data_IF_146827112410
#
_entry.id   IF_146827112410
#
_cell.length_a   1.000
_cell.length_b   1.000
_cell.length_c   1.000
_cell.angle_alpha   90.00
_cell.angle_beta   90.00
_cell.angle_gamma   90.00
#
_symmetry.space_group_name_H-M   'P 1'
#
loop_
_entity.id
_entity.type
_entity.pdbx_description
1 polymer ?
#
# COMPACT_ATOMS: atom_id res chain seq x y z
N UNK A 1 2.75 -14.44 0.08
CA UNK A 1 1.82 -13.89 1.29
C UNK A 1 0.40 -14.03 1.02
N UNK A 2 -0.05 -14.30 1.82
CA UNK A 2 -1.94 -14.34 1.76
C UNK A 2 -1.97 -13.27 2.65
N UNK A 3 -3.38 -11.86 1.95
CA UNK A 3 -4.04 -11.28 3.05
C UNK A 3 -5.70 -11.67 2.58
N UNK A 4 -6.33 -11.69 4.02
CA UNK A 4 -7.93 -11.83 3.98
C UNK A 4 -8.78 -11.36 3.16
N UNK A 5 -8.61 -10.26 3.24
CA UNK A 5 -9.27 -9.28 2.52
C UNK A 5 -8.94 -9.11 0.91
N UNK A 6 -7.86 -9.71 0.43
CA UNK A 6 -7.49 -9.80 -0.93
C UNK A 6 -7.26 -10.89 -1.49
N UNK A 7 -8.39 -10.66 -2.53
CA UNK A 7 -8.76 -12.16 -3.39
C UNK A 7 -8.05 -12.42 -4.57
N UNK A 8 -7.78 -13.45 -4.86
CA UNK A 8 -6.93 -13.98 -6.15
C UNK A 8 -7.27 -13.35 -7.26
N UNK A 9 -8.31 -13.11 -7.73
CA UNK A 9 -9.00 -12.00 -8.64
C UNK A 9 -8.81 -10.62 -8.60
N UNK A 10 -8.70 -10.30 -7.60
CA UNK A 10 -8.09 -8.19 -7.39
C UNK A 10 -7.11 -8.08 -8.55
N UNK A 11 -7.81 -7.01 -9.17
CA UNK A 11 -6.61 -6.26 -10.37
C UNK A 11 -5.18 -6.16 -9.32
N UNK A 12 -5.07 -5.64 -8.27
CA UNK A 12 -4.05 -5.20 -7.25
C UNK A 12 -3.40 -6.53 -6.52
N UNK A 13 -3.95 -7.56 -6.71
CA UNK A 13 -3.29 -8.88 -6.14
C UNK A 13 -1.30 -8.55 -6.38
N UNK A 14 -1.14 -8.69 -7.43
CA UNK A 14 0.08 -8.21 -7.88
C UNK A 14 1.44 -7.28 -7.28
N UNK A 15 0.50 -5.84 -7.05
CA UNK A 15 1.24 -5.11 -6.49
C UNK A 15 1.20 -5.15 -4.65
N UNK A 16 -0.34 -6.08 -4.66
CA UNK A 16 -0.34 -5.94 -3.18
C UNK A 16 0.72 -7.08 -2.58
N UNK A 17 0.91 -8.00 -3.02
CA UNK A 17 2.03 -9.22 -3.15
C UNK A 17 3.64 -8.29 -3.09
N UNK A 18 3.79 -7.67 -4.05
CA UNK A 18 4.97 -7.01 -4.24
C UNK A 18 5.20 -6.20 -2.59
N UNK A 19 4.70 -5.19 -2.61
CA UNK A 19 4.25 -4.10 -1.56
C UNK A 19 4.03 -4.48 -0.17
N UNK A 20 3.75 -5.84 -0.11
CA UNK A 20 3.66 -6.79 1.37
C UNK A 20 5.01 -7.30 1.47
N UNK A 21 5.97 -7.81 0.23
CA UNK A 21 7.23 -8.29 0.68
C UNK A 21 8.31 -7.65 1.14
N UNK A 22 7.60 -6.37 0.73
CA UNK A 22 8.80 -5.13 1.08
C UNK A 22 8.61 -4.62 2.56
N UNK A 23 7.18 -5.07 3.20
CA UNK A 23 7.11 -4.42 4.71
C UNK A 23 6.16 -3.38 4.43
N UNK A 24 5.47 -3.22 3.38
CA UNK A 24 4.57 -2.06 3.25
C UNK A 24 3.09 -2.72 4.27
N UNK A 25 2.67 -3.87 4.25
CA UNK A 25 1.50 -4.66 4.65
C UNK A 25 2.21 -5.51 5.75
N UNK A 26 2.46 -5.26 7.25
CA UNK A 26 3.04 -6.50 7.58
C UNK A 26 1.79 -7.02 8.41
N UNK A 27 1.00 -6.48 8.02
CA UNK A 27 -1.08 -7.80 9.08
C UNK A 27 -1.34 -8.28 8.09
N UNK A 28 -2.30 -9.33 8.38
CA UNK A 28 -3.11 -9.89 7.97
C UNK A 28 -4.20 -9.39 7.02
N UNK A 29 -4.49 -8.46 6.84
CA UNK A 29 -5.62 -7.56 6.17
C UNK A 29 -4.71 -6.06 4.92
N UNK A 30 -4.79 -6.05 4.49
CA UNK A 30 -4.31 -5.39 3.34
C UNK A 30 -4.76 -3.38 3.76
N UNK A 31 -6.53 -4.19 4.01
CA UNK A 31 -7.32 -2.75 3.93
C UNK A 31 -7.39 -1.75 2.14
N UNK A 32 -6.80 -2.55 1.89
CA UNK A 32 -6.95 -1.47 0.91
C UNK A 32 -7.85 -0.32 0.03
N UNK A 33 -9.00 -0.55 0.38
CA UNK A 33 -10.27 0.67 0.44
C UNK A 33 -10.42 1.40 1.69
N UNK A 34 -9.71 1.50 2.91
CA UNK A 34 -9.52 2.10 3.56
C UNK A 34 -8.88 2.93 4.01
N UNK A 35 -8.87 4.03 3.76
CA UNK A 35 -7.95 5.70 4.25
C UNK A 35 -6.72 5.58 4.83
N UNK A 36 -5.63 6.12 4.51
CA UNK A 36 -4.37 5.74 5.36
C UNK A 36 -4.55 6.95 6.53
N UNK A 37 -3.68 6.58 7.85
CA UNK A 37 -3.78 6.82 8.54
C UNK A 37 -2.12 7.54 8.42
N UNK A 38 -1.94 8.83 8.96
CA UNK A 38 -0.91 9.33 9.45
C UNK A 38 0.55 9.17 9.48
N UNK A 39 -0.01 7.93 10.75
CA UNK A 39 1.61 7.01 10.87
C UNK A 39 1.36 5.99 10.14
N UNK A 40 0.56 5.36 9.23
CA UNK A 40 0.93 4.55 8.17
C UNK A 40 1.49 4.96 7.19
N UNK A 41 1.15 6.60 6.61
CA UNK A 41 1.73 7.00 5.16
C UNK A 41 3.16 7.75 5.91
N UNK A 42 3.23 7.94 6.87
CA UNK A 42 4.99 8.11 7.44
C UNK A 42 5.76 6.99 7.03
N UNK A 43 5.34 5.55 7.81
CA UNK A 43 6.30 4.81 7.35
C UNK A 43 6.76 4.23 5.61
N UNK A 44 5.66 4.73 5.15
CA UNK A 44 5.67 4.69 4.06
C UNK A 44 6.47 5.18 3.18
N UNK A 45 6.50 6.25 3.32
CA UNK A 45 7.25 7.66 2.88
C UNK A 45 8.74 7.23 3.32
N UNK A 46 8.94 6.60 4.68
CA UNK A 46 10.04 5.85 4.99
C UNK A 46 10.89 5.21 4.22
N UNK A 47 10.01 3.84 3.83
CA UNK A 47 10.11 2.94 3.59
C UNK A 47 10.83 2.73 1.84
N UNK A 48 9.56 3.67 1.17
CA UNK A 48 9.98 3.96 0.27
C UNK A 48 10.99 4.79 -0.47
N UNK A 49 11.27 5.78 0.34
CA UNK A 49 12.31 6.95 0.45
C UNK A 49 11.65 7.76 -0.70
N UNK A 50 10.12 7.91 -0.76
CA UNK A 50 9.82 8.90 -2.18
C UNK A 50 8.99 10.05 -1.17
N UNK A 51 8.87 11.09 -1.79
CA UNK A 51 8.17 12.30 -1.32
C UNK A 51 6.64 12.25 -1.63
N UNK A 52 6.04 11.62 -1.26
CA UNK A 52 4.36 11.39 -1.54
C UNK A 52 3.82 12.89 -1.09
N UNK A 53 2.95 13.70 -1.45
CA UNK A 53 2.38 14.59 -1.14
C UNK A 53 0.78 13.59 -1.61
N UNK A 54 0.32 13.38 -0.07
CA UNK A 54 -0.80 12.81 -0.42
C UNK A 54 -1.89 13.00 1.40
N UNK A 55 -2.70 13.40 1.45
CA UNK A 55 -3.27 14.17 2.57
C UNK A 55 -4.01 13.30 3.53
N UNK A 56 -3.32 12.50 4.72
CA UNK A 56 -4.04 11.34 5.56
C UNK A 56 -5.54 11.63 5.24
N UNK A 57 -6.33 10.26 5.27
CA UNK A 57 -8.16 10.58 5.68
C UNK A 57 -9.07 10.40 4.20
N UNK A 58 -7.86 11.23 3.04
CA UNK A 58 -8.63 11.61 2.03
C UNK A 58 -8.32 10.45 1.03
N UNK A 59 -7.16 10.13 0.77
CA UNK A 59 -6.84 8.53 -0.08
C UNK A 59 -6.76 7.42 0.29
N UNK A 60 -6.95 6.65 -0.03
CA UNK A 60 -7.31 4.91 0.17
C UNK A 60 -6.07 4.41 0.08
N UNK A 61 -5.73 3.37 0.89
CA UNK A 61 -4.45 2.67 0.94
C UNK A 61 -4.15 2.12 -0.44
N UNK A 62 -5.02 1.12 -1.08
CA UNK A 62 -4.99 1.33 -2.18
C UNK A 62 -4.48 2.11 -3.47
N UNK A 63 -4.96 3.75 -3.58
CA UNK A 63 -4.45 4.56 -4.33
C UNK A 63 -3.19 5.19 -3.95
N UNK A 64 -2.53 4.79 -2.88
CA UNK A 64 -1.52 5.16 -2.49
C UNK A 64 0.02 3.91 -2.76
N UNK A 65 -1.18 2.66 -2.94
CA UNK A 65 -0.05 1.47 -2.94
C UNK A 65 0.45 1.82 -4.55
N UNK A 66 -0.49 1.94 -5.30
CA UNK A 66 -0.44 2.00 -6.67
C UNK A 66 0.38 2.80 -7.39
N UNK A 67 0.34 3.95 -6.50
CA UNK A 67 1.52 5.20 -6.69
C UNK A 67 3.25 4.90 -6.33
N UNK A 68 2.89 4.11 -4.93
CA UNK A 68 4.28 4.04 -5.15
C UNK A 68 4.58 2.58 -5.42
N UNK A 69 4.35 1.43 -6.25
CA UNK A 69 4.16 0.83 -6.81
C UNK A 69 4.69 0.89 -8.25
N UNK A 70 4.13 1.66 -8.72
CA UNK A 70 4.53 2.55 -10.38
C UNK A 70 6.14 3.07 -10.17
N UNK A 71 6.02 3.62 -8.90
CA UNK A 71 7.48 4.75 -9.23
C UNK A 71 8.68 3.52 -8.09
N UNK A 72 8.31 2.17 -7.51
CA UNK A 72 9.27 1.61 -7.19
C UNK A 72 9.78 0.69 -8.59
N UNK A 73 8.75 0.06 -9.19
CA UNK A 73 8.80 -0.88 -10.14
C UNK A 73 9.77 -0.45 -11.19
N UNK A 74 10.67 0.40 -11.35
CA UNK A 74 11.00 0.36 -12.53
C UNK A 74 12.63 0.47 -12.36
#
# INVERSE_FOLDING_TARGET
IYYKDVSLDDEDFLMVQYMGLRGFLPEWEAKLDEAIEEQTLSNWKRLSKLNIKIQPGISTRREILNELYAKMKK
#
